data_IF_638533432469
#
_entry.id   IF_638533432469
#
_cell.length_a   1.000
_cell.length_b   1.000
_cell.length_c   1.000
_cell.angle_alpha   90.00
_cell.angle_beta   90.00
_cell.angle_gamma   90.00
#
_symmetry.space_group_name_H-M   'P 1'
#
loop_
_entity.id
_entity.type
_entity.pdbx_description
1 polymer ?
#
# COMPACT_ATOMS: atom_id res chain seq x y z
N UNK A 1 -12.76 -17.08 -6.32
CA UNK A 1 -11.19 -16.73 -5.31
C UNK A 1 -11.07 -15.61 -5.70
N UNK A 2 -11.04 -13.76 -5.28
CA UNK A 2 -10.99 -13.02 -6.38
C UNK A 2 -9.85 -12.62 -5.51
N UNK A 3 -8.90 -12.44 -7.13
CA UNK A 3 -6.97 -12.01 -6.43
C UNK A 3 -7.02 -10.98 -6.17
N UNK A 4 -6.70 -9.88 -5.96
CA UNK A 4 -6.33 -7.86 -5.71
C UNK A 4 -5.19 -8.08 -5.24
N UNK A 5 -4.57 -7.14 -6.05
CA UNK A 5 -2.85 -6.59 -6.10
C UNK A 5 -3.13 -5.41 -5.81
N UNK A 6 -2.39 -4.46 -4.84
CA UNK A 6 -2.01 -2.92 -4.85
C UNK A 6 -0.83 -2.64 -4.74
N UNK A 7 -0.79 -1.33 -5.27
CA UNK A 7 0.68 -0.69 -4.99
C UNK A 7 0.36 0.39 -4.07
N UNK A 8 0.88 1.27 -3.56
CA UNK A 8 1.18 2.90 -2.76
C UNK A 8 1.24 2.42 -1.54
N UNK A 9 0.88 3.11 -1.22
CA UNK A 9 0.87 3.68 0.29
C UNK A 9 0.02 3.07 0.87
N UNK A 10 -0.90 2.37 0.40
CA UNK A 10 -1.60 2.00 1.38
C UNK A 10 -1.27 0.16 1.83
N UNK A 11 -0.66 -0.23 0.86
CA UNK A 11 -0.11 -1.71 0.19
C UNK A 11 1.28 -1.75 1.06
N UNK A 12 1.40 -0.60 0.98
CA UNK A 12 3.27 -0.48 2.48
C UNK A 12 2.40 -0.43 3.49
N UNK A 13 1.76 0.30 3.89
CA UNK A 13 1.59 -0.05 5.55
C UNK A 13 0.48 -1.44 5.97
N UNK A 14 -0.07 -1.71 4.92
CA UNK A 14 -0.67 -3.14 5.37
C UNK A 14 0.39 -4.29 5.01
N UNK A 15 1.48 -4.40 4.57
CA UNK A 15 2.07 -5.17 4.13
C UNK A 15 3.51 -5.12 5.67
N UNK A 16 3.72 -3.49 6.31
CA UNK A 16 4.29 -3.73 7.22
C UNK A 16 3.28 -3.97 8.81
N UNK A 17 2.07 -3.79 8.53
CA UNK A 17 1.36 -4.03 9.48
C UNK A 17 1.42 -5.75 9.45
N UNK A 18 0.90 -6.76 8.25
CA UNK A 18 1.24 -8.01 8.32
C UNK A 18 2.47 -8.39 8.85
N UNK A 19 3.78 -7.79 8.47
CA UNK A 19 5.02 -8.89 8.93
C UNK A 19 5.37 -8.31 10.77
N UNK A 20 4.59 -7.03 11.46
CA UNK A 20 4.56 -6.95 12.69
C UNK A 20 3.94 -7.22 13.57
N UNK A 21 2.36 -8.01 12.78
CA UNK A 21 1.66 -9.34 13.25
C UNK A 21 2.57 -10.70 13.35
N UNK A 22 2.56 -10.93 12.58
CA UNK A 22 3.95 -12.49 12.26
C UNK A 22 5.04 -11.99 13.70
N UNK A 23 5.72 -10.87 13.48
CA UNK A 23 6.54 -10.70 14.28
C UNK A 23 6.25 -10.87 15.87
N UNK A 24 5.12 -10.42 16.44
CA UNK A 24 4.72 -10.57 17.51
C UNK A 24 2.85 -10.64 18.05
N UNK A 25 2.70 -11.71 18.61
CA UNK A 25 1.43 -12.04 19.52
C UNK A 25 0.74 -10.79 20.13
N UNK A 26 1.77 -9.77 20.48
CA UNK A 26 1.22 -8.70 21.48
C UNK A 26 0.91 -7.43 20.89
N UNK A 27 1.19 -7.45 19.35
CA UNK A 27 -0.07 -6.50 18.50
C UNK A 27 -0.89 -6.31 18.65
N UNK A 28 -1.87 -7.65 19.04
CA UNK A 28 -3.14 -7.82 19.14
C UNK A 28 -3.97 -6.86 19.88
N UNK A 29 -4.46 -5.46 20.79
CA UNK A 29 -4.73 -4.67 21.20
C UNK A 29 -4.56 -3.57 20.22
N UNK A 30 -6.04 -2.93 20.11
CA UNK A 30 -6.36 -2.31 19.59
C UNK A 30 -6.12 -1.05 19.39
N UNK A 31 -5.42 -0.63 20.94
CA UNK A 31 -4.86 1.06 20.80
C UNK A 31 -3.38 0.79 20.27
N UNK A 32 -2.65 -0.15 20.06
CA UNK A 32 -1.16 -0.36 19.66
C UNK A 32 -1.44 -0.42 18.63
N UNK A 33 -2.14 -1.37 17.75
CA UNK A 33 -2.68 -1.08 16.62
C UNK A 33 -2.95 0.36 15.89
N UNK A 34 -3.53 1.12 16.72
CA UNK A 34 -3.61 2.38 16.13
C UNK A 34 -2.24 3.29 16.53
N UNK A 35 -1.81 3.33 17.49
CA UNK A 35 -0.42 3.97 17.83
C UNK A 35 0.74 3.76 16.47
N UNK A 36 0.34 2.67 15.98
CA UNK A 36 1.55 1.72 15.04
C UNK A 36 1.12 2.34 13.73
N UNK A 37 -0.29 2.22 13.30
CA UNK A 37 -0.74 3.23 11.93
C UNK A 37 -0.21 4.43 12.22
N UNK A 38 -0.41 5.44 13.35
CA UNK A 38 0.39 6.73 13.28
C UNK A 38 1.41 7.18 13.08
N UNK A 39 2.51 6.00 13.66
CA UNK A 39 3.62 6.04 13.38
C UNK A 39 3.85 5.92 11.89
N UNK A 40 3.82 4.69 11.22
CA UNK A 40 3.38 4.49 10.10
C UNK A 40 3.33 5.77 8.70
N UNK A 41 1.78 6.17 9.12
CA UNK A 41 1.65 7.02 8.15
C UNK A 41 2.46 8.49 8.92
N UNK A 42 2.98 8.68 9.77
CA UNK A 42 3.85 9.76 9.93
C UNK A 42 4.97 9.68 8.84
N UNK A 43 5.58 8.61 9.07
CA UNK A 43 6.86 8.03 8.63
C UNK A 43 6.94 8.45 7.03
N UNK A 44 5.70 8.05 6.64
CA UNK A 44 5.16 7.83 4.98
C UNK A 44 5.31 9.71 4.50
N UNK A 45 4.25 10.53 5.31
CA UNK A 45 4.10 11.26 5.00
C UNK A 45 5.56 12.46 5.00
N UNK A 46 6.35 12.02 6.21
CA UNK A 46 7.68 12.97 5.81
C UNK A 46 8.55 12.10 4.83
N UNK A 47 8.49 10.60 4.49
CA UNK A 47 8.94 10.17 3.43
C UNK A 47 8.88 10.58 1.97
N UNK A 48 7.69 10.94 1.96
CA UNK A 48 6.53 10.88 0.64
C UNK A 48 7.31 9.90 -0.36
N UNK A 49 7.38 8.83 0.12
CA UNK A 49 7.62 7.74 -1.03
C UNK A 49 6.98 7.36 -1.96
N UNK A 50 5.61 7.51 -1.74
CA UNK A 50 4.62 7.43 -3.00
C UNK A 50 4.51 8.20 -3.86
N UNK A 51 5.44 9.90 -3.91
CA UNK A 51 5.09 10.67 -4.84
C UNK A 51 5.76 10.16 -6.37
N UNK A 52 5.66 10.69 -7.76
CA UNK A 52 5.63 10.67 -8.47
C UNK A 52 5.85 9.26 -8.72
N UNK A 53 4.61 8.09 -8.00
CA UNK A 53 4.04 6.61 -8.54
C UNK A 53 4.53 6.68 -10.30
N UNK A 54 3.13 7.61 -10.53
CA UNK A 54 2.89 7.91 -12.16
C UNK A 54 4.54 7.70 -13.09
N UNK A 55 5.47 8.52 -12.49
CA UNK A 55 6.33 8.30 -13.14
C UNK A 55 7.44 7.38 -13.07
N UNK A 56 7.49 6.26 -12.03
CA UNK A 56 7.91 4.86 -11.78
C UNK A 56 7.41 3.50 -12.21
N UNK A 57 6.20 3.89 -12.64
CA UNK A 57 5.59 2.90 -13.21
C UNK A 57 4.75 3.13 -14.38
N UNK A 58 4.67 1.60 -15.30
CA UNK A 58 3.76 1.94 -16.68
C UNK A 58 2.73 0.76 -16.47
N UNK A 59 1.65 1.33 -16.47
CA UNK A 59 0.42 0.42 -16.70
C UNK A 59 0.45 0.01 -17.99
N UNK A 60 -0.02 -0.93 -18.15
CA UNK A 60 -0.80 -2.01 -19.70
C UNK A 60 -1.56 -2.60 -19.08
N UNK A 61 -2.87 -2.32 -19.92
CA UNK A 61 -4.03 -3.40 -19.85
C UNK A 61 -4.33 -4.03 -21.54
N UNK A 62 -4.12 -5.08 -21.62
CA UNK A 62 -4.30 -6.26 -22.35
C UNK A 62 -3.97 -5.49 -23.54
N UNK A 63 -2.59 -4.93 -23.74
CA UNK A 63 -1.42 -4.69 -24.79
C UNK A 63 -1.25 -3.19 -25.18
N UNK A 64 -2.79 -2.23 -24.00
CA UNK A 64 -2.56 -1.49 -24.50
C UNK A 64 -2.05 -0.49 -23.12
N UNK A 65 -1.55 0.60 -23.41
CA UNK A 65 -0.70 1.45 -22.55
C UNK A 65 -1.45 2.39 -21.65
N UNK A 66 -1.57 2.82 -20.42
CA UNK A 66 -2.64 3.56 -20.01
C UNK A 66 -1.75 4.76 -19.25
N UNK A 67 -2.02 6.05 -19.46
CA UNK A 67 -1.33 6.98 -18.76
C UNK A 67 -2.08 7.26 -17.33
N UNK A 68 -1.08 7.07 -16.24
CA UNK A 68 -1.65 7.33 -14.91
C UNK A 68 -1.66 8.63 -14.54
N UNK A 69 -2.40 9.83 -13.66
CA UNK A 69 -2.57 10.19 -13.57
C UNK A 69 -1.61 10.35 -12.12
N UNK A 70 -1.01 11.87 -11.60
CA UNK A 70 -0.31 12.20 -10.42
C UNK A 70 -1.39 11.07 -9.03
N UNK A 71 -0.93 9.74 -8.68
CA UNK A 71 -1.69 8.80 -7.88
C UNK A 71 -0.56 8.64 -6.94
N UNK A 72 -1.19 8.54 -5.88
CA UNK A 72 -0.40 7.77 -4.17
C UNK A 72 -0.32 6.60 -4.04
N UNK A 73 -1.44 5.67 -5.16
CA UNK A 73 -1.47 4.20 -5.10
C UNK A 73 -2.68 3.91 -6.39
N UNK A 74 -2.42 2.79 -6.61
CA UNK A 74 -3.65 2.03 -7.26
C UNK A 74 -3.79 0.78 -6.80
N UNK A 75 -5.22 0.28 -7.03
CA UNK A 75 -5.64 -1.34 -6.78
C UNK A 75 -6.18 -2.02 -7.74
N UNK A 76 -5.90 -3.76 -8.30
CA UNK A 76 -6.34 -4.04 -9.49
C UNK A 76 -7.22 -5.35 -8.62
N UNK A 77 -8.30 -5.09 -8.78
CA UNK A 77 -9.19 -6.20 -8.82
C UNK A 77 -9.26 -7.06 -9.74
N UNK A 78 -8.91 -8.67 -9.99
CA UNK A 78 -9.28 -9.65 -11.03
C UNK A 78 -10.37 -10.24 -10.31
N UNK A 79 -11.32 -10.35 -10.84
CA UNK A 79 -12.52 -10.74 -10.93
C UNK A 79 -12.29 -12.04 -12.18
N UNK A 80 -12.14 -12.92 -11.73
CA UNK A 80 -11.81 -14.22 -12.37
C UNK A 80 -13.51 -15.30 -12.21
#
# INVERSE_FOLDING_TARGET
MNNYFGIGLDAKIALEFHNKREESEKTRSRSRLFMWYGILGGKELMHRTYRNLDQRIRLECDGVPIDLPSLQGFFCFSDL
#
